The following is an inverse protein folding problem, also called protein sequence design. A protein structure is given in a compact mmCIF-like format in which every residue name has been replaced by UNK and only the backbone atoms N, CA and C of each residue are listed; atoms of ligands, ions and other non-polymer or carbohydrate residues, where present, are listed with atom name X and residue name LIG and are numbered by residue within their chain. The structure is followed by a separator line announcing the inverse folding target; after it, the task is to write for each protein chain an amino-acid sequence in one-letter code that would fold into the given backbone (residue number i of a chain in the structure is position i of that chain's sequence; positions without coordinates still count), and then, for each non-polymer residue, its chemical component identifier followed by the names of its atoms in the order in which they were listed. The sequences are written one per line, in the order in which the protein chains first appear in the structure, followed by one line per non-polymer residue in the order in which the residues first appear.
data_IF_850268726515
#
_entry.id   IF_850268726515
#
_cell.length_a   1.000
_cell.length_b   1.000
_cell.length_c   1.000
_cell.angle_alpha   90.00
_cell.angle_beta   90.00
_cell.angle_gamma   90.00
#
_symmetry.space_group_name_H-M   'P 1'
#
loop_
_entity.id
_entity.type
_entity.pdbx_description
1 polymer ?
#
# COMPACT_ATOMS: atom_id res chain seq x y z
N UNK A 1 13.00 -29.17 -19.21
CA UNK A 1 13.56 -27.77 -20.20
C UNK A 1 12.66 -27.70 -20.58
N UNK A 2 11.99 -26.00 -20.37
CA UNK A 2 11.68 -24.68 -20.87
C UNK A 2 10.83 -24.92 -22.13
N UNK A 3 10.12 -24.31 -22.22
CA UNK A 3 9.14 -23.01 -22.13
C UNK A 3 7.39 -22.71 -21.52
N UNK A 4 7.71 -21.69 -20.68
CA UNK A 4 6.71 -21.18 -19.97
C UNK A 4 7.19 -19.51 -20.98
N UNK A 5 5.62 -18.74 -20.95
CA UNK A 5 5.43 -17.84 -21.39
C UNK A 5 5.57 -17.35 -22.49
N UNK A 6 4.54 -16.37 -23.18
CA UNK A 6 4.22 -15.87 -24.09
C UNK A 6 2.61 -15.77 -24.88
N UNK A 7 1.79 -15.50 -23.75
CA UNK A 7 0.75 -14.37 -24.47
C UNK A 7 -0.27 -13.96 -23.49
N UNK A 8 0.43 -13.55 -22.49
CA UNK A 8 -0.02 -12.46 -21.86
C UNK A 8 -0.67 -11.13 -22.40
N UNK A 9 -1.68 -10.78 -23.19
CA UNK A 9 -1.94 -9.98 -23.96
C UNK A 9 -3.91 -9.76 -24.31
N UNK A 10 -4.62 -10.19 -23.46
CA UNK A 10 -6.03 -9.65 -23.68
C UNK A 10 -6.28 -8.78 -22.29
N UNK A 11 -6.30 -7.70 -22.16
CA UNK A 11 -6.73 -7.34 -21.33
C UNK A 11 -8.76 -6.99 -21.52
N UNK A 12 -9.27 -6.96 -20.27
CA UNK A 12 -10.19 -6.87 -20.27
C UNK A 12 -10.47 -5.44 -20.66
N UNK A 13 -11.10 -5.12 -21.68
CA UNK A 13 -11.83 -3.36 -21.75
C UNK A 13 -12.56 -3.51 -20.42
N UNK A 14 -12.65 -3.29 -19.42
CA UNK A 14 -13.10 -2.53 -17.83
C UNK A 14 -13.00 -1.00 -17.85
N UNK A 15 -13.47 -0.25 -18.67
CA UNK A 15 -13.70 1.26 -18.32
C UNK A 15 -15.01 1.71 -19.13
N UNK A 16 -16.18 1.30 -17.97
CA UNK A 16 -17.45 1.61 -17.97
C UNK A 16 -18.15 1.86 -16.83
N UNK A 17 -18.14 3.24 -16.29
CA UNK A 17 -18.95 2.65 -14.52
C UNK A 17 -20.13 1.85 -14.57
N UNK A 18 -20.06 0.62 -14.02
CA UNK A 18 -21.17 0.42 -13.73
C UNK A 18 -22.74 -0.08 -14.63
N UNK A 19 -22.47 -0.51 -15.50
CA UNK A 19 -23.37 -1.46 -15.79
C UNK A 19 -24.07 -2.44 -15.32
N UNK A 20 -25.05 -3.01 -14.51
CA UNK A 20 -25.38 -3.97 -13.63
C UNK A 20 -25.25 -4.82 -14.56
N UNK A 21 -25.02 -6.14 -14.29
CA UNK A 21 -25.32 -7.19 -14.81
C UNK A 21 -26.90 -7.24 -15.39
N UNK A 22 -27.34 -7.56 -16.34
CA UNK A 22 -28.19 -7.44 -16.57
C UNK A 22 -29.70 -8.09 -15.80
N UNK A 23 -29.91 -7.47 -14.93
CA UNK A 23 -30.92 -8.00 -13.81
C UNK A 23 -31.90 -8.72 -14.18
N UNK A 24 -31.69 -10.45 -14.73
CA UNK A 24 -32.68 -11.20 -15.15
C UNK A 24 -33.60 -10.63 -14.23
N UNK A 25 -34.34 -9.73 -15.15
CA UNK A 25 -35.85 -9.40 -15.03
C UNK A 25 -36.70 -10.35 -14.27
N UNK A 26 -36.86 -10.23 -13.05
CA UNK A 26 -37.14 -11.20 -12.26
C UNK A 26 -38.92 -10.82 -12.03
N UNK A 27 -39.58 -11.54 -12.78
CA UNK A 27 -40.69 -11.45 -12.89
C UNK A 27 -41.84 -11.17 -11.96
N UNK A 28 -42.35 -9.67 -12.60
CA UNK A 28 -42.99 -9.00 -11.75
C UNK A 28 -43.80 -9.45 -11.20
N UNK A 29 -44.19 -10.06 -10.01
CA UNK A 29 -45.29 -10.88 -9.32
C UNK A 29 -46.67 -10.39 -9.36
N UNK A 30 -47.38 -11.26 -10.46
CA UNK A 30 -48.88 -11.40 -10.95
C UNK A 30 -48.35 -10.74 -12.05
N UNK A 31 -47.80 -10.22 -13.04
CA UNK A 31 -47.51 -9.77 -14.53
C UNK A 31 -47.77 -11.08 -15.14
N UNK A 32 -48.21 -11.60 -16.42
CA UNK A 32 -48.37 -12.45 -17.21
C UNK A 32 -46.94 -12.39 -18.08
N UNK A 33 -46.12 -13.41 -17.94
CA UNK A 33 -44.96 -13.86 -18.68
C UNK A 33 -44.98 -13.75 -20.10
N UNK A 34 -43.74 -13.75 -20.57
CA UNK A 34 -43.64 -14.15 -22.72
C UNK A 34 -44.26 -15.47 -22.70
N UNK A 35 -44.13 -16.70 -21.96
CA UNK A 35 -44.32 -17.84 -21.97
C UNK A 35 -45.87 -18.55 -21.44
N UNK A 36 -46.46 -17.54 -20.84
CA UNK A 36 -48.06 -17.81 -19.84
C UNK A 36 -48.47 -17.61 -20.99
N UNK A 37 -50.21 -18.05 -21.54
CA UNK A 37 -50.62 -18.18 -22.57
C UNK A 37 -51.67 -17.08 -22.71
N UNK A 38 -51.95 -16.21 -23.75
CA UNK A 38 -53.41 -15.29 -23.45
C UNK A 38 -54.68 -16.48 -22.30
N UNK A 39 -55.31 -15.40 -21.82
CA UNK A 39 -56.58 -15.98 -21.31
C UNK A 39 -57.55 -16.24 -22.36
N UNK A 40 -58.09 -17.34 -22.68
CA UNK A 40 -59.70 -17.77 -23.36
C UNK A 40 -60.38 -16.38 -24.26
N UNK A 41 -60.73 -15.88 -22.97
CA UNK A 41 -61.88 -14.54 -23.43
C UNK A 41 -60.89 -13.22 -24.16
N UNK A 42 -59.44 -13.42 -24.11
CA UNK A 42 -58.91 -12.23 -24.64
C UNK A 42 -58.19 -12.88 -25.76
N UNK A 43 -58.63 -14.17 -26.20
CA UNK A 43 -57.69 -14.86 -27.60
C UNK A 43 -58.45 -13.93 -28.74
N UNK A 44 -59.73 -13.93 -29.14
CA UNK A 44 -60.28 -13.12 -29.79
C UNK A 44 -60.68 -11.93 -30.13
N UNK A 45 -60.18 -11.14 -28.70
CA UNK A 45 -60.48 -9.62 -28.74
C UNK A 45 -59.44 -8.81 -28.50
N UNK A 46 -59.88 -8.50 -30.40
CA UNK A 46 -59.42 -6.93 -30.77
C UNK A 46 -60.13 -5.57 -30.01
N UNK A 47 -58.82 -4.88 -29.91
CA UNK A 47 -59.21 -3.32 -29.65
C UNK A 47 -60.00 -2.71 -30.54
N UNK A 48 -61.21 -2.32 -30.45
CA UNK A 48 -61.89 -1.36 -31.15
C UNK A 48 -61.49 -0.05 -31.05
N UNK A 49 -61.35 0.73 -31.72
CA UNK A 49 -61.02 2.13 -32.34
C UNK A 49 -61.97 2.93 -31.41
N UNK A 50 -62.38 3.79 -30.54
CA UNK A 50 -63.27 4.79 -30.22
C UNK A 50 -63.75 5.28 -31.68
N UNK A 51 -64.32 6.16 -31.54
CA UNK A 51 -65.01 6.98 -32.46
C UNK A 51 -64.76 8.54 -31.90
N UNK A 52 -64.08 9.28 -33.36
CA UNK A 52 -63.52 10.61 -33.02
C UNK A 52 -64.46 12.03 -33.92
N UNK A 53 -64.69 12.86 -33.19
CA UNK A 53 -64.80 13.99 -33.62
C UNK A 53 -63.59 14.50 -34.50
N UNK A 54 -63.84 14.96 -36.06
CA UNK A 54 -62.64 15.51 -37.05
C UNK A 54 -62.39 16.65 -36.31
N UNK A 55 -63.58 17.46 -35.84
CA UNK A 55 -63.00 19.10 -35.52
C UNK A 55 -62.15 19.18 -34.09
N UNK A 56 -62.44 18.40 -33.18
CA UNK A 56 -61.77 18.17 -32.12
C UNK A 56 -60.36 18.16 -32.20
N UNK A 57 -60.53 16.69 -33.28
CA UNK A 57 -59.32 15.84 -33.31
C UNK A 57 -58.04 16.61 -34.30
N UNK A 58 -58.46 17.88 -34.70
CA UNK A 58 -57.94 18.77 -35.42
C UNK A 58 -57.51 19.82 -34.59
N UNK A 59 -58.14 20.40 -33.84
CA UNK A 59 -57.45 21.04 -32.67
C UNK A 59 -56.39 20.62 -31.59
N UNK A 60 -56.88 19.31 -31.08
CA UNK A 60 -55.96 19.06 -30.29
C UNK A 60 -54.46 18.49 -30.63
N UNK A 61 -54.35 17.55 -32.28
CA UNK A 61 -53.45 17.84 -32.71
C UNK A 61 -52.32 19.03 -33.23
N UNK A 62 -53.09 20.09 -33.69
CA UNK A 62 -52.12 21.66 -33.69
C UNK A 62 -51.80 21.41 -32.16
N UNK A 63 -52.68 21.81 -30.85
CA UNK A 63 -51.51 22.02 -29.59
C UNK A 63 -51.48 20.80 -29.51
N UNK A 64 -51.39 20.05 -29.54
CA UNK A 64 -50.30 18.94 -28.93
C UNK A 64 -49.13 19.63 -30.07
N UNK A 65 -48.83 19.65 -31.34
CA UNK A 65 -47.78 20.07 -32.05
C UNK A 65 -47.34 21.06 -31.41
N UNK A 66 -48.13 22.44 -31.05
CA UNK A 66 -47.28 23.38 -30.54
C UNK A 66 -46.23 23.49 -29.11
N UNK A 67 -47.66 22.33 -28.58
CA UNK A 67 -47.08 22.44 -27.00
C UNK A 67 -45.71 21.06 -27.07
N UNK A 68 -45.67 20.40 -27.98
CA UNK A 68 -44.68 19.60 -28.05
C UNK A 68 -43.08 20.05 -28.62
N UNK A 69 -43.30 21.59 -29.61
CA UNK A 69 -42.29 22.13 -29.59
C UNK A 69 -41.93 23.07 -28.86
N UNK A 70 -42.82 23.58 -28.26
CA UNK A 70 -42.54 24.45 -26.75
C UNK A 70 -41.36 23.88 -25.84
N UNK A 71 -42.13 22.26 -25.53
CA UNK A 71 -41.72 21.50 -24.80
C UNK A 71 -39.83 21.11 -25.21
N UNK A 72 -40.22 21.16 -26.30
CA UNK A 72 -38.85 20.19 -26.70
C UNK A 72 -37.48 21.65 -26.83
N UNK A 73 -37.80 22.70 -26.82
CA UNK A 73 -37.27 23.91 -26.85
C UNK A 73 -36.22 24.28 -25.37
N UNK A 74 -37.79 23.98 -24.69
CA UNK A 74 -37.63 23.94 -23.13
C UNK A 74 -36.29 22.67 -22.81
N UNK A 75 -36.48 21.36 -23.44
CA UNK A 75 -35.55 20.68 -22.89
C UNK A 75 -34.02 20.99 -23.09
N UNK A 76 -33.99 21.54 -24.72
CA UNK A 76 -32.67 22.22 -25.56
C UNK A 76 -32.16 23.08 -24.23
N UNK A 77 -32.50 24.01 -23.88
CA UNK A 77 -32.23 24.83 -23.19
C UNK A 77 -31.93 24.22 -21.43
N UNK A 78 -32.28 23.61 -21.21
CA UNK A 78 -32.14 22.70 -19.61
C UNK A 78 -30.97 21.94 -20.34
N UNK A 79 -30.73 21.14 -21.00
CA UNK A 79 -29.66 20.16 -21.81
C UNK A 79 -28.21 21.64 -21.94
N UNK A 80 -28.70 22.58 -22.96
CA UNK A 80 -27.99 23.77 -22.76
C UNK A 80 -26.74 23.67 -21.14
N UNK A 81 -27.82 24.12 -20.53
CA UNK A 81 -27.18 24.49 -18.76
C UNK A 81 -26.90 23.16 -18.60
N UNK A 82 -27.44 22.14 -18.08
CA UNK A 82 -26.66 21.14 -17.67
C UNK A 82 -25.31 21.17 -18.41
N UNK A 83 -24.96 20.99 -20.02
CA UNK A 83 -23.82 21.16 -20.65
C UNK A 83 -22.86 22.33 -19.95
N UNK A 84 -23.62 23.74 -19.91
CA UNK A 84 -22.89 24.52 -19.23
C UNK A 84 -22.23 24.33 -18.01
N UNK A 85 -22.71 23.99 -16.97
CA UNK A 85 -22.90 23.91 -15.29
C UNK A 85 -21.60 22.50 -15.62
N UNK A 86 -21.62 21.42 -16.48
CA UNK A 86 -21.00 20.72 -16.19
C UNK A 86 -19.00 21.05 -16.98
N UNK A 87 -19.09 21.89 -18.08
CA UNK A 87 -17.84 22.86 -18.31
C UNK A 87 -17.02 23.53 -17.36
N UNK A 88 -17.97 24.24 -16.95
CA UNK A 88 -17.89 25.55 -15.53
C UNK A 88 -17.24 24.79 -14.89
N UNK A 89 -17.47 23.31 -13.98
CA UNK A 89 -17.37 22.96 -13.17
C UNK A 89 -15.66 22.21 -13.39
N UNK A 90 -15.79 21.58 -14.43
CA UNK A 90 -14.18 20.65 -15.31
C UNK A 90 -13.32 21.78 -15.74
N UNK A 91 -13.27 23.10 -16.36
CA UNK A 91 -12.68 23.84 -17.10
C UNK A 91 -13.15 25.47 -16.26
N UNK A 92 -13.73 26.05 -15.49
CA UNK A 92 -14.46 27.32 -15.42
C UNK A 92 -13.14 27.86 -14.71
N UNK A 93 -13.12 29.38 -15.05
CA UNK A 93 -12.28 30.01 -14.46
C UNK A 93 -11.97 29.86 -13.12
N UNK A 94 -13.11 30.01 -12.41
CA UNK A 94 -13.22 29.76 -10.95
C UNK A 94 -12.18 28.41 -10.04
N UNK A 95 -12.64 27.25 -11.43
CA UNK A 95 -12.25 26.05 -10.86
C UNK A 95 -10.90 25.86 -11.03
N UNK A 96 -10.11 26.26 -12.06
CA UNK A 96 -8.83 26.76 -12.79
C UNK A 96 -8.24 27.92 -11.58
N UNK A 97 -8.44 29.02 -11.17
CA UNK A 97 -7.93 29.95 -10.34
C UNK A 97 -7.51 28.76 -8.76
N UNK A 98 -8.51 28.66 -8.28
CA UNK A 98 -8.71 27.59 -6.81
C UNK A 98 -7.70 26.21 -7.39
N UNK A 99 -7.59 25.48 -8.55
CA UNK A 99 -6.82 24.44 -8.45
C UNK A 99 -5.38 24.91 -8.55
N UNK A 100 -4.99 26.04 -8.87
CA UNK A 100 -3.85 27.03 -9.10
C UNK A 100 -3.38 28.01 -7.51
N UNK A 101 -4.39 28.16 -6.66
CA UNK A 101 -3.95 28.74 -5.10
C UNK A 101 -4.22 27.15 -4.67
N UNK A 102 -4.68 26.15 -4.48
CA UNK A 102 -4.78 24.87 -3.95
C UNK A 102 -3.14 23.94 -4.24
N UNK A 103 -2.68 24.51 -5.59
CA UNK A 103 -1.45 23.97 -5.91
C UNK A 103 -0.58 24.73 -5.10
N UNK A 104 -0.36 25.94 -5.25
CA UNK A 104 0.23 26.85 -3.92
C UNK A 104 0.50 27.01 -3.10
N UNK A 105 -0.55 26.83 -2.11
CA UNK A 105 -0.61 26.24 -0.71
C UNK A 105 0.03 25.26 -0.73
N UNK A 106 0.01 24.27 -1.01
CA UNK A 106 0.29 23.00 -1.13
C UNK A 106 1.78 22.76 -1.42
N UNK A 107 2.57 23.64 -2.39
CA UNK A 107 3.98 23.60 -2.21
C UNK A 107 4.63 24.49 -1.10
N UNK A 108 3.68 25.43 -1.13
CA UNK A 108 4.22 26.18 0.35
C UNK A 108 4.55 25.28 1.89
N UNK A 109 3.11 24.41 1.92
CA UNK A 109 3.22 23.28 3.02
C UNK A 109 4.16 22.63 3.26
N UNK A 110 4.85 22.20 2.08
CA UNK A 110 5.49 21.13 1.85
C UNK A 110 6.80 21.66 1.72
N UNK A 111 7.16 23.16 1.56
CA UNK A 111 8.61 23.67 1.87
C UNK A 111 8.96 23.99 3.40
N UNK A 112 7.54 24.06 4.35
CA UNK A 112 7.64 24.21 5.58
C UNK A 112 7.95 22.92 6.17
N UNK A 113 7.28 22.30 5.68
CA UNK A 113 7.32 20.37 6.26
C UNK A 113 8.93 20.26 6.12
N UNK A 114 9.57 20.91 4.79
CA UNK A 114 10.96 19.89 4.57
C UNK A 114 11.96 20.96 5.51
N UNK A 115 11.56 22.72 6.00
CA UNK A 115 12.41 23.34 6.34
C UNK A 115 12.42 22.44 7.94
N UNK A 116 10.50 22.27 8.19
CA UNK A 116 10.46 21.35 10.01
C UNK A 116 11.54 20.32 10.18
N UNK A 117 11.80 19.07 9.34
CA UNK A 117 11.86 18.25 9.33
C UNK A 117 13.68 18.64 8.97
N UNK A 118 14.49 19.38 8.12
CA UNK A 118 15.86 19.75 8.63
C UNK A 118 16.03 20.08 9.77
N UNK A 119 15.44 20.93 10.55
CA UNK A 119 15.26 21.38 11.80
C UNK A 119 15.65 20.15 13.14
N UNK A 120 14.68 19.72 12.83
CA UNK A 120 14.44 18.03 13.30
C UNK A 120 15.88 16.97 13.44
N UNK A 121 16.37 17.17 11.94
CA UNK A 121 17.18 16.52 11.52
C UNK A 121 18.37 16.89 12.48
N UNK A 122 19.38 18.49 12.06
CA UNK A 122 20.29 18.80 12.91
C UNK A 122 20.20 18.44 14.86
N UNK A 123 18.70 18.31 15.09
CA UNK A 123 18.65 18.62 16.27
C UNK A 123 19.03 16.47 16.54
N UNK A 124 18.62 15.78 15.76
CA UNK A 124 18.87 14.60 15.93
C UNK A 124 20.82 14.67 15.51
N UNK A 125 20.84 15.21 14.87
CA UNK A 125 22.79 14.57 14.54
C UNK A 125 22.85 15.19 15.74
N UNK A 126 22.85 16.28 16.66
CA UNK A 126 23.39 16.94 18.11
C UNK A 126 23.24 15.47 19.15
N UNK A 127 21.89 14.98 19.08
CA UNK A 127 21.66 13.90 20.07
C UNK A 127 22.41 12.93 20.03
N UNK A 128 22.45 12.37 18.57
CA UNK A 128 23.00 11.12 18.13
C UNK A 128 24.83 11.44 18.23
N UNK A 129 25.67 12.41 18.53
CA UNK A 129 26.81 13.23 18.59
C UNK A 129 27.15 12.74 20.10
N UNK A 130 26.17 13.22 20.97
CA UNK A 130 26.43 13.14 22.29
C UNK A 130 26.20 11.95 22.76
N UNK A 131 25.25 10.83 22.23
CA UNK A 131 25.20 9.27 22.68
C UNK A 131 26.33 8.78 22.12
N UNK A 132 27.16 9.09 20.77
CA UNK A 132 28.43 8.61 20.65
C UNK A 132 29.41 8.76 21.49
N UNK A 133 30.00 10.11 22.62
CA UNK A 133 30.39 9.99 22.84
C UNK A 133 30.15 9.35 24.23
N UNK A 134 29.07 9.57 24.92
CA UNK A 134 28.97 8.65 26.27
C UNK A 134 29.05 7.49 25.69
N UNK A 135 28.64 6.46 24.65
CA UNK A 135 29.13 5.34 24.24
C UNK A 135 30.67 5.12 24.37
N UNK A 136 31.25 5.81 23.81
CA UNK A 136 33.03 5.93 23.98
C UNK A 136 33.63 5.51 25.41
N UNK A 137 32.39 6.37 26.12
CA UNK A 137 32.95 6.84 27.83
C UNK A 137 32.78 5.29 28.25
N UNK A 138 31.57 4.85 28.12
CA UNK A 138 30.93 3.42 28.47
C UNK A 138 31.96 2.39 27.96
N UNK A 139 32.75 2.27 26.80
CA UNK A 139 33.42 1.23 26.23
C UNK A 139 34.29 1.58 26.73
N UNK A 140 35.44 2.76 26.89
CA UNK A 140 36.64 3.31 27.82
C UNK A 140 36.86 2.69 29.20
N UNK A 141 35.57 2.43 29.81
CA UNK A 141 35.44 1.77 31.14
C UNK A 141 34.95 0.54 31.10
N UNK A 142 34.53 0.43 30.43
CA UNK A 142 34.99 -1.80 29.71
C UNK A 142 35.82 -2.57 29.66
N UNK A 143 36.69 -1.44 28.73
CA UNK A 143 37.71 -1.95 28.12
C UNK A 143 38.86 -2.01 29.12
N UNK A 144 38.58 -0.61 30.11
CA UNK A 144 39.43 -0.81 31.31
C UNK A 144 39.41 -2.18 32.70
N UNK A 145 37.73 -2.09 32.70
CA UNK A 145 37.34 -3.03 33.62
C UNK A 145 38.00 -4.85 32.82
N UNK A 146 37.48 -4.86 32.01
CA UNK A 146 38.17 -6.52 31.25
C UNK A 146 39.73 -6.27 30.95
N UNK A 147 40.59 -5.24 31.18
CA UNK A 147 42.42 -4.93 31.48
C UNK A 147 42.58 -5.65 32.75
N UNK A 148 41.68 -5.15 33.82
CA UNK A 148 42.23 -5.52 35.26
C UNK A 148 41.82 -6.71 35.44
N UNK A 149 40.68 -7.89 35.15
CA UNK A 149 40.37 -8.89 34.90
C UNK A 149 41.27 -9.55 34.58
N UNK A 150 41.45 -9.19 33.11
CA UNK A 150 42.75 -9.86 32.38
C UNK A 150 43.58 -10.33 32.98
N UNK A 151 44.26 -8.73 33.85
CA UNK A 151 45.89 -8.84 34.70
C UNK A 151 45.63 -9.62 35.41
N UNK A 152 44.62 -10.12 36.37
CA UNK A 152 43.88 -10.94 37.54
C UNK A 152 44.44 -12.03 37.29
N UNK A 153 43.55 -12.61 36.07
CA UNK A 153 43.81 -13.89 35.85
C UNK A 153 44.92 -14.16 35.18
N UNK A 154 45.98 -13.27 34.88
CA UNK A 154 47.12 -13.69 34.22
C UNK A 154 47.97 -14.00 35.26
N UNK A 155 48.05 -13.34 36.71
CA UNK A 155 48.68 -13.68 37.30
C UNK A 155 47.97 -14.79 38.66
N UNK A 156 46.94 -15.49 38.41
CA UNK A 156 46.67 -16.26 38.58
C UNK A 156 47.20 -17.75 38.03
N UNK A 157 47.23 -17.35 37.06
CA UNK A 157 47.66 -18.35 36.11
C UNK A 157 49.18 -18.09 36.08
N UNK A 158 49.77 -17.67 36.21
CA UNK A 158 51.57 -17.36 36.28
C UNK A 158 51.66 -18.33 37.73
N UNK A 159 51.52 -17.99 38.68
CA UNK A 159 51.12 -18.78 39.99
C UNK A 159 50.86 -20.08 40.35
N UNK A 160 49.71 -20.58 39.15
CA UNK A 160 49.22 -21.61 39.02
C UNK A 160 50.71 -22.77 38.33
N UNK A 161 51.32 -21.70 37.32
CA UNK A 161 52.60 -22.34 36.73
C UNK A 161 53.84 -22.70 37.65
N UNK A 162 53.77 -21.85 38.39
CA UNK A 162 55.08 -21.85 39.48
C UNK A 162 54.78 -22.44 40.34
N UNK A 163 53.75 -23.02 40.51
CA UNK A 163 53.32 -24.02 41.78
C UNK A 163 53.67 -25.35 40.85
N UNK A 164 53.17 -25.41 39.61
CA UNK A 164 53.59 -26.94 39.21
C UNK A 164 55.55 -26.79 38.81
N UNK A 165 56.01 -26.21 38.69
CA UNK A 165 56.79 -26.00 38.98
C UNK A 165 58.06 -26.30 39.85
N UNK A 166 57.73 -25.75 40.82
CA UNK A 166 58.13 -26.55 42.16
C UNK A 166 57.76 -27.73 42.45
N UNK A 167 56.37 -28.25 42.14
CA UNK A 167 55.92 -29.34 42.08
C UNK A 167 56.41 -30.02 41.67
N UNK A 168 57.26 -29.97 40.34
CA UNK A 168 57.84 -30.68 39.23
C UNK A 168 59.43 -31.14 39.82
N UNK A 169 60.03 -29.92 41.00
CA UNK A 169 61.27 -30.18 41.43
C UNK A 169 60.98 -31.43 42.63
N UNK A 170 59.35 -31.65 43.57
CA UNK A 170 59.47 -32.21 43.99
C UNK A 170 59.25 -33.49 43.66
N UNK A 171 58.59 -33.89 42.58
CA UNK A 171 58.61 -35.31 41.85
C UNK A 171 59.38 -35.83 40.89
N UNK A 172 61.20 -35.45 41.13
CA UNK A 172 61.85 -35.96 40.17
C UNK A 172 62.74 -37.10 40.90
N UNK A 173 61.91 -38.20 41.38
CA UNK A 173 62.26 -39.78 41.44
C UNK A 173 61.22 -40.22 40.73
N UNK A 174 61.18 -41.37 39.95
CA UNK A 174 60.24 -42.46 39.67
C UNK A 174 59.44 -42.74 38.61
N UNK A 175 59.89 -43.57 38.04
CA UNK A 175 59.92 -44.57 36.93
C UNK A 175 58.21 -44.68 36.57
N UNK A 176 57.89 -44.42 34.89
CA UNK A 176 57.80 -45.37 34.04
C UNK A 176 56.22 -46.68 34.01
N UNK A 177 55.53 -46.07 32.57
CA UNK A 177 54.59 -47.14 32.35
C UNK A 177 52.89 -46.58 32.56
N UNK A 178 51.73 -46.66 31.68
CA UNK A 178 51.96 -47.23 30.47
C UNK A 178 50.24 -46.92 30.29
N UNK A 179 49.96 -46.87 29.22
CA UNK A 179 48.33 -46.76 28.47
C UNK A 179 47.59 -45.60 28.54
N UNK A 180 46.70 -45.67 27.83
CA UNK A 180 46.41 -45.58 26.36
C UNK A 180 44.71 -45.18 25.86
N UNK A 181 44.42 -44.33 24.55
CA UNK A 181 43.44 -44.15 24.25
C UNK A 181 42.46 -42.64 24.23
N UNK A 182 42.54 -42.09 22.76
CA UNK A 182 41.34 -41.93 22.72
C UNK A 182 40.89 -40.10 22.91
N UNK A 183 40.89 -39.21 22.29
CA UNK A 183 39.56 -38.17 22.32
C UNK A 183 39.95 -36.61 21.34
N UNK A 184 39.94 -36.90 20.30
CA UNK A 184 40.64 -35.73 19.70
C UNK A 184 39.34 -34.92 19.10
N UNK A 185 38.45 -34.11 19.49
CA UNK A 185 37.41 -33.35 19.35
C UNK A 185 37.93 -31.83 18.92
N UNK A 186 37.92 -31.67 17.75
CA UNK A 186 38.20 -29.89 17.13
C UNK A 186 36.84 -29.40 17.73
N UNK A 187 36.91 -27.98 17.79
CA UNK A 187 36.63 -26.70 16.92
C UNK A 187 37.61 -25.63 16.44
N UNK A 188 37.95 -25.72 15.50
CA UNK A 188 36.91 -24.72 14.81
C UNK A 188 36.70 -23.56 14.50
N UNK A 189 37.94 -22.67 14.13
CA UNK A 189 37.86 -21.68 13.80
C UNK A 189 36.87 -21.53 12.24
N UNK A 190 36.15 -20.08 12.24
CA UNK A 190 35.83 -19.30 11.50
C UNK A 190 34.59 -18.10 11.70
N UNK A 191 34.77 -16.85 11.50
CA UNK A 191 34.21 -16.11 10.64
C UNK A 191 32.85 -15.77 12.04
N UNK A 192 33.22 -14.44 12.36
CA UNK A 192 33.21 -13.15 11.82
C UNK A 192 31.71 -12.44 11.18
N UNK A 193 30.69 -12.57 11.86
CA UNK A 193 28.99 -12.30 11.56
C UNK A 193 29.22 -10.28 11.79
N UNK A 194 29.36 -10.19 10.66
CA UNK A 194 29.47 -8.69 10.79
C UNK A 194 27.74 -8.75 9.51
N UNK A 195 27.43 -7.58 10.48
CA UNK A 195 26.09 -7.17 10.37
C UNK A 195 25.78 -5.58 10.32
N UNK A 196 26.58 -5.01 9.71
CA UNK A 196 25.98 -3.80 9.05
C UNK A 196 24.54 -3.99 8.07
N UNK A 197 23.41 -3.43 8.62
CA UNK A 197 22.50 -3.12 8.07
C UNK A 197 22.39 -1.48 7.48
N UNK A 198 22.61 -0.83 6.42
CA UNK A 198 22.22 0.10 5.91
C UNK A 198 21.36 -0.46 5.22
N UNK A 199 19.97 0.57 4.99
CA UNK A 199 19.20 1.21 4.16
C UNK A 199 19.51 1.12 3.23
N UNK A 200 18.42 0.91 1.87
CA UNK A 200 18.14 0.65 1.05
C UNK A 200 16.55 0.83 0.96
N UNK A 201 15.33 1.97 1.87
CA UNK A 201 14.73 2.94 -0.13
C UNK A 201 14.04 2.48 -0.46
N UNK A 202 12.99 3.16 -0.19
CA UNK A 202 11.68 3.34 -1.48
C UNK A 202 11.01 4.25 -1.66
N UNK A 203 11.12 5.48 -1.54
CA UNK A 203 10.03 6.77 -2.09
C UNK A 203 10.01 6.53 -3.38
N UNK A 204 8.55 6.02 -4.30
CA UNK A 204 8.17 6.20 -5.49
C UNK A 204 6.87 5.33 -5.72
#
# INVERSE_FOLDING_TARGET
MLRALSVLGARPRCRAPCQPPALLLLPARGRKTRHDPPAKSKVGRVATPPAVDPAEFFVLTERYRQYRQTVRALRLEFVSEVRRKQHEARAGVLAERKALEEAAEHRELMAWNRAENQRLQELRIARLRQEAREQEQRRAEEMARQAREAQAWAHLKEQEVLQLQVGRVSRGRGCSRGLLLCGGGRPGRSQVGRWLRAETGSAA
#
